data_IF_303424706298
#
_entry.id   IF_303424706298
#
_cell.length_a   1.000
_cell.length_b   1.000
_cell.length_c   1.000
_cell.angle_alpha   90.00
_cell.angle_beta   90.00
_cell.angle_gamma   90.00
#
_symmetry.space_group_name_H-M   'P 1'
#
loop_
_entity.id
_entity.type
_entity.pdbx_description
1 polymer ?
#
# COMPACT_ATOMS: atom_id res chain seq x y z
N UNK A 1 -16.53 -8.90 -16.48
CA UNK A 1 -15.92 -8.52 -15.13
C UNK A 1 -16.25 -9.39 -14.07
N UNK A 2 -15.95 -10.90 -14.55
CA UNK A 2 -15.83 -11.58 -13.40
C UNK A 2 -15.23 -11.71 -12.63
N UNK A 3 -13.49 -11.48 -12.88
CA UNK A 3 -12.60 -11.55 -11.60
C UNK A 3 -12.89 -10.28 -10.48
N UNK A 4 -12.52 -9.38 -11.12
CA UNK A 4 -12.75 -7.88 -9.49
C UNK A 4 -14.20 -8.27 -9.24
N UNK A 5 -15.55 -8.32 -9.51
CA UNK A 5 -16.48 -8.73 -8.36
C UNK A 5 -16.68 -9.89 -7.82
N UNK A 6 -16.13 -10.51 -8.71
CA UNK A 6 -15.23 -12.65 -7.65
C UNK A 6 -14.56 -11.85 -6.36
N UNK A 7 -13.66 -11.35 -6.66
CA UNK A 7 -12.48 -10.69 -5.49
C UNK A 7 -13.24 -10.38 -4.33
N UNK A 8 -13.53 -8.91 -5.29
CA UNK A 8 -14.83 -8.20 -3.85
C UNK A 8 -15.75 -8.96 -3.56
N UNK A 9 -16.00 -9.85 -3.73
CA UNK A 9 -17.33 -10.69 -2.79
C UNK A 9 -16.19 -11.64 -2.25
N UNK A 10 -15.32 -12.54 -2.35
CA UNK A 10 -14.84 -13.36 -1.98
C UNK A 10 -14.43 -12.59 -0.47
N UNK A 11 -13.95 -11.37 -0.92
CA UNK A 11 -13.27 -10.96 0.77
C UNK A 11 -14.67 -9.40 1.27
N UNK A 12 -15.88 -9.88 1.23
CA UNK A 12 -17.07 -9.12 1.71
C UNK A 12 -16.84 -7.45 1.81
N UNK A 13 -16.38 -7.12 0.32
CA UNK A 13 -16.12 -5.78 -0.19
C UNK A 13 -17.36 -5.39 -1.61
N UNK A 14 -18.51 -5.66 -1.95
CA UNK A 14 -18.87 -5.77 -2.98
C UNK A 14 -18.72 -4.08 -3.18
N UNK A 15 -18.66 -3.29 -2.27
CA UNK A 15 -19.09 -1.95 -2.54
C UNK A 15 -17.23 -1.29 -3.17
N UNK A 16 -16.36 -2.55 -3.24
CA UNK A 16 -15.19 -1.45 -3.59
C UNK A 16 -14.86 -1.61 -5.03
N UNK A 17 -16.13 -2.51 -5.31
CA UNK A 17 -16.03 -2.92 -7.32
C UNK A 17 -15.91 -2.16 -8.27
N UNK A 18 -16.74 -0.63 -8.03
CA UNK A 18 -17.03 0.21 -8.96
C UNK A 18 -15.39 1.10 -8.77
N UNK A 19 -15.39 1.01 -7.75
CA UNK A 19 -13.53 2.21 -7.72
C UNK A 19 -12.09 1.11 -8.20
N UNK A 20 -12.06 -0.39 -7.68
CA UNK A 20 -11.08 -1.31 -8.29
C UNK A 20 -10.95 -1.15 -9.81
N UNK A 21 -12.36 -1.53 -9.99
CA UNK A 21 -12.70 -0.89 -11.94
C UNK A 21 -12.21 0.44 -12.53
N UNK A 22 -12.84 1.46 -11.78
CA UNK A 22 -12.55 3.29 -12.35
C UNK A 22 -10.76 2.89 -11.84
N UNK A 23 -10.17 2.76 -10.78
CA UNK A 23 -8.50 2.13 -10.80
C UNK A 23 -7.78 1.70 -11.99
N UNK A 24 -8.76 0.73 -12.48
CA UNK A 24 -7.52 -0.37 -13.16
C UNK A 24 -7.65 0.49 -14.56
N UNK A 25 -9.49 1.12 -15.14
CA UNK A 25 -9.18 1.90 -16.35
C UNK A 25 -7.98 2.91 -16.27
N UNK A 26 -8.15 3.76 -15.39
CA UNK A 26 -6.95 4.73 -14.85
C UNK A 26 -6.09 4.48 -15.01
N UNK A 27 -5.20 3.73 -13.92
CA UNK A 27 -3.82 3.11 -14.18
C UNK A 27 -3.75 2.28 -16.05
N UNK A 28 -4.28 2.03 -16.23
CA UNK A 28 -4.56 1.22 -17.87
C UNK A 28 -4.16 2.02 -18.95
N UNK A 29 -4.70 3.22 -18.71
CA UNK A 29 -4.76 4.40 -19.53
C UNK A 29 -3.34 4.97 -19.76
N UNK A 30 -3.08 5.21 -17.77
CA UNK A 30 -1.76 6.29 -17.74
C UNK A 30 -0.31 5.75 -18.14
N UNK A 31 -0.31 3.97 -18.13
CA UNK A 31 0.76 3.03 -18.49
C UNK A 31 0.88 2.76 -19.59
N UNK A 32 1.83 2.76 -20.16
CA UNK A 32 2.01 1.60 -21.79
C UNK A 32 2.39 0.66 -20.64
N UNK A 33 1.93 -0.58 -21.09
CA UNK A 33 1.57 -1.79 -20.78
C UNK A 33 3.38 -2.69 -20.93
N UNK A 34 4.02 -2.25 -22.02
CA UNK A 34 4.90 -2.56 -22.59
C UNK A 34 5.95 -2.37 -21.32
N UNK A 35 6.11 -1.36 -21.23
CA UNK A 35 7.04 -1.32 -19.67
C UNK A 35 6.39 -1.84 -18.41
N UNK A 36 6.13 -2.70 -18.48
CA UNK A 36 5.70 -3.70 -17.31
C UNK A 36 6.12 -4.83 -17.29
N UNK A 37 5.65 -5.39 -18.63
CA UNK A 37 6.00 -6.51 -19.26
C UNK A 37 7.54 -7.04 -19.59
N UNK A 38 7.89 -5.96 -19.74
CA UNK A 38 9.73 -5.85 -19.64
C UNK A 38 10.44 -5.84 -18.46
N UNK A 39 10.55 -6.30 -17.23
CA UNK A 39 11.13 -6.58 -16.13
C UNK A 39 12.36 -7.20 -15.89
N UNK A 40 13.54 -6.74 -16.32
CA UNK A 40 14.72 -7.34 -15.43
C UNK A 40 15.19 -7.23 -14.44
N UNK A 41 14.64 -8.14 -13.25
CA UNK A 41 15.31 -8.24 -12.03
C UNK A 41 17.22 -7.52 -11.64
N UNK A 42 17.55 -7.65 -12.32
CA UNK A 42 18.63 -7.21 -12.32
C UNK A 42 19.33 -5.54 -12.56
N UNK A 43 18.09 -4.78 -12.62
CA UNK A 43 18.12 -3.52 -13.21
C UNK A 43 17.84 -2.52 -12.07
N UNK A 44 17.00 -3.54 -10.79
CA UNK A 44 16.62 -2.76 -9.64
C UNK A 44 17.75 -2.43 -8.76
N UNK A 45 18.98 -2.73 -8.98
CA UNK A 45 19.83 -3.32 -7.95
C UNK A 45 21.21 -2.03 -7.90
N UNK A 46 21.21 -1.89 -9.61
CA UNK A 46 21.90 -0.99 -9.36
C UNK A 46 21.96 1.06 -10.17
N UNK A 47 21.30 1.26 -9.68
CA UNK A 47 21.48 2.85 -9.58
C UNK A 47 22.31 3.67 -8.10
N UNK A 48 23.15 2.66 -7.82
CA UNK A 48 24.42 3.70 -6.90
C UNK A 48 25.42 3.57 -7.89
N UNK A 49 25.41 4.57 -8.65
CA UNK A 49 26.46 5.10 -9.47
C UNK A 49 28.07 5.49 -8.62
N UNK A 50 28.36 3.53 -8.54
CA UNK A 50 29.99 3.71 -8.02
C UNK A 50 30.81 3.82 -9.27
N UNK A 51 32.00 4.62 -8.92
CA UNK A 51 32.89 4.73 -10.06
C UNK A 51 33.96 3.76 -11.00
N UNK A 52 34.39 3.87 -11.92
CA UNK A 52 34.82 2.41 -12.61
C UNK A 52 36.57 2.14 -11.61
N UNK A 53 36.17 0.86 -11.32
CA UNK A 53 36.96 0.56 -10.45
C UNK A 53 37.35 -0.57 -11.46
N UNK A 54 38.35 -0.95 -12.56
CA UNK A 54 38.99 -2.15 -12.86
C UNK A 54 39.57 -3.36 -11.75
N UNK A 55 38.79 -4.44 -11.95
CA UNK A 55 39.92 -5.71 -12.14
C UNK A 55 39.08 -7.10 -12.72
N UNK A 56 39.72 -7.62 -13.14
CA UNK A 56 39.66 -9.18 -13.94
C UNK A 56 39.36 -9.92 -12.86
N UNK A 57 38.27 -11.00 -13.62
CA UNK A 57 38.69 -12.70 -13.99
C UNK A 57 37.53 -13.16 -13.54
N UNK A 58 36.40 -13.80 -14.27
CA UNK A 58 35.66 -15.12 -14.03
C UNK A 58 35.01 -15.58 -13.07
N UNK A 59 33.70 -15.23 -13.29
CA UNK A 59 33.17 -17.65 -12.74
C UNK A 59 31.39 -17.03 -13.75
N UNK A 60 31.03 -17.79 -14.65
CA UNK A 60 29.84 -17.65 -15.14
C UNK A 60 28.97 -18.46 -13.95
N UNK A 61 28.04 -17.63 -13.38
CA UNK A 61 26.89 -18.27 -13.18
C UNK A 61 25.97 -17.35 -12.73
N UNK A 62 24.57 -17.89 -12.93
CA UNK A 62 23.05 -16.92 -12.76
C UNK A 62 22.62 -16.35 -14.07
N UNK A 63 21.95 -16.83 -14.94
CA UNK A 63 21.11 -16.19 -16.03
C UNK A 63 20.27 -15.87 -14.35
N UNK A 64 19.95 -14.33 -13.93
CA UNK A 64 18.59 -14.00 -13.36
C UNK A 64 17.41 -13.74 -14.50
N UNK A 65 16.70 -15.20 -14.38
CA UNK A 65 15.72 -15.36 -16.08
C UNK A 65 15.26 -13.58 -15.59
N UNK A 66 15.24 -13.31 -16.82
CA UNK A 66 14.10 -12.35 -16.83
C UNK A 66 12.59 -12.79 -16.70
N UNK A 67 12.04 -12.24 -15.74
CA UNK A 67 10.82 -13.03 -15.41
C UNK A 67 9.77 -12.61 -16.27
N UNK A 68 9.21 -12.78 -17.74
CA UNK A 68 8.37 -12.37 -18.60
C UNK A 68 6.99 -12.55 -18.01
N UNK A 69 6.50 -11.36 -17.40
CA UNK A 69 5.48 -11.95 -17.20
C UNK A 69 4.08 -11.85 -18.13
N UNK A 70 3.11 -12.35 -18.53
CA UNK A 70 1.91 -12.00 -18.82
C UNK A 70 1.29 -11.16 -18.88
N UNK A 71 0.87 -10.25 -20.16
CA UNK A 71 0.04 -8.88 -19.78
C UNK A 71 -1.09 -9.10 -18.73
N UNK A 72 -1.63 -10.34 -18.97
CA UNK A 72 -3.14 -10.82 -18.17
C UNK A 72 -2.71 -10.82 -16.29
N UNK A 73 -1.84 -11.47 -16.24
CA UNK A 73 -0.93 -11.37 -15.40
C UNK A 73 -0.60 -10.41 -13.94
N UNK A 74 -0.16 -9.01 -15.49
CA UNK A 74 0.25 -7.94 -14.63
C UNK A 74 -1.14 -7.25 -14.66
N UNK A 75 -2.91 -7.51 -15.05
CA UNK A 75 -3.49 -7.00 -14.91
C UNK A 75 -4.14 -7.70 -13.52
N UNK A 76 -4.15 -8.69 -13.21
CA UNK A 76 -4.62 -9.72 -12.65
C UNK A 76 -3.59 -9.07 -10.98
N UNK A 77 -2.35 -8.88 -11.19
CA UNK A 77 -1.65 -7.99 -10.12
C UNK A 77 -2.18 -7.02 -9.66
N UNK A 78 -2.48 -5.66 -10.69
CA UNK A 78 -2.99 -4.52 -10.48
C UNK A 78 -4.01 -4.86 -10.08
N UNK A 79 -5.36 -5.82 -10.34
CA UNK A 79 -6.36 -5.58 -9.77
C UNK A 79 -6.36 -5.73 -7.82
N UNK A 80 -5.70 -6.69 -7.87
CA UNK A 80 -5.50 -7.14 -6.63
C UNK A 80 -4.34 -5.91 -5.79
N UNK A 81 -3.44 -5.02 -5.99
CA UNK A 81 -3.16 -3.79 -5.35
C UNK A 81 -4.31 -2.92 -5.21
N UNK A 82 -5.07 -2.94 -6.64
CA UNK A 82 -5.89 -1.48 -5.99
C UNK A 82 -6.97 -1.69 -5.40
N UNK A 83 -7.80 -3.35 -5.49
CA UNK A 83 -8.62 -3.94 -4.22
C UNK A 83 -7.68 -3.37 -2.19
N UNK A 84 -6.40 -3.66 -2.84
CA UNK A 84 -5.97 -3.32 -0.89
C UNK A 84 -5.76 -2.16 -0.86
N UNK A 85 -5.76 -1.40 -1.93
CA UNK A 85 -5.71 0.55 -1.15
C UNK A 85 -7.14 0.91 -1.29
N UNK A 86 -8.10 0.40 -2.69
CA UNK A 86 -9.72 0.77 -2.61
C UNK A 86 -10.15 0.20 -0.95
N UNK A 87 -9.55 -0.96 -0.09
CA UNK A 87 -9.93 -1.25 0.87
C UNK A 87 -9.37 -0.86 1.99
N UNK A 88 -8.28 -0.07 2.08
CA UNK A 88 -7.90 0.61 3.11
C UNK A 88 -8.27 2.22 3.10
N UNK A 89 -8.72 2.66 2.33
CA UNK A 89 -9.21 4.18 2.08
C UNK A 89 -10.69 4.28 2.75
N UNK A 90 -11.95 2.91 1.85
CA UNK A 90 -13.28 2.62 2.05
C UNK A 90 -13.09 2.51 3.57
N UNK A 91 -12.24 1.55 4.57
CA UNK A 91 -12.26 1.13 6.08
C UNK A 91 -11.99 2.22 6.66
N UNK A 92 -11.44 3.28 6.08
CA UNK A 92 -10.31 4.14 7.62
C UNK A 92 -10.20 3.65 8.51
N UNK A 93 -9.29 2.48 8.05
CA UNK A 93 -8.82 1.65 9.62
C UNK A 93 -7.24 1.46 9.21
N UNK A 94 -6.09 1.76 10.06
CA UNK A 94 -4.94 1.39 10.26
C UNK A 94 -5.37 -0.02 10.03
N UNK A 95 -4.44 -0.87 8.64
CA UNK A 95 -4.59 -2.27 8.73
C UNK A 95 -3.15 -2.63 9.25
N UNK A 96 -3.23 -3.57 10.09
CA UNK A 96 -2.06 -4.38 11.04
C UNK A 96 -1.07 -4.58 9.73
N UNK A 97 -0.18 -4.98 9.61
CA UNK A 97 0.96 -5.79 8.98
C UNK A 97 0.25 -7.40 9.29
N UNK A 98 -0.18 -7.83 9.87
CA UNK A 98 -0.59 -9.21 9.63
C UNK A 98 -2.27 -9.60 9.14
N UNK A 99 -3.00 -8.55 9.32
CA UNK A 99 -4.29 -8.25 8.19
C UNK A 99 -3.79 -7.93 6.97
N UNK A 100 -2.66 -6.84 6.80
CA UNK A 100 -2.65 -6.94 5.00
C UNK A 100 -1.63 -8.19 4.62
N UNK A 101 -1.00 -8.95 5.18
CA UNK A 101 -0.42 -10.30 4.98
C UNK A 101 -1.21 -11.08 4.62
N UNK A 102 -2.46 -11.46 5.58
CA UNK A 102 -3.71 -12.12 5.72
C UNK A 102 -4.40 -11.47 4.49
N UNK A 103 -4.82 -10.22 4.10
CA UNK A 103 -5.55 -9.61 2.82
C UNK A 103 -5.48 -10.48 2.08
N UNK A 104 -3.68 -9.67 1.36
CA UNK A 104 -3.26 -10.16 0.31
C UNK A 104 -2.85 -11.82 -0.08
N UNK A 105 -2.97 -12.43 0.95
CA UNK A 105 -2.79 -13.94 0.27
C UNK A 105 -4.49 -14.32 0.08
N UNK A 106 -5.53 -14.22 0.87
CA UNK A 106 -6.81 -14.31 0.75
C UNK A 106 -7.08 -13.74 -0.87
N UNK A 107 -6.61 -12.15 -1.19
CA UNK A 107 -6.85 -11.47 -2.43
C UNK A 107 -6.33 -12.65 -3.90
N UNK A 108 -5.26 -12.91 -3.23
CA UNK A 108 -3.95 -13.90 -4.48
C UNK A 108 -5.24 -15.46 -4.55
N UNK A 109 -5.35 -15.96 -3.71
CA UNK A 109 -6.44 -17.44 -3.62
C UNK A 109 -7.60 -16.73 -4.58
N UNK A 110 -8.19 -15.71 -4.20
CA UNK A 110 -9.78 -15.39 -4.46
C UNK A 110 -9.18 -15.48 -6.26
N UNK A 111 -8.18 -14.37 -6.96
CA UNK A 111 -7.94 -14.61 -8.19
C UNK A 111 -7.78 -16.00 -9.24
N UNK A 112 -6.88 -16.41 -8.11
CA UNK A 112 -6.30 -17.86 -8.67
C UNK A 112 -7.52 -18.52 -8.89
N UNK A 113 -8.89 -18.65 -8.26
CA UNK A 113 -9.87 -19.13 -8.51
C UNK A 113 -10.98 -19.00 -9.46
N UNK A 114 -10.47 -17.44 -9.81
CA UNK A 114 -11.15 -17.05 -11.70
C UNK A 114 -10.49 -17.61 -12.21
N UNK A 115 -9.05 -17.52 -12.18
CA UNK A 115 -8.34 -17.83 -13.71
C UNK A 115 -6.62 -18.57 -12.95
N UNK A 116 -6.68 -19.74 -13.27
CA UNK A 116 -5.47 -20.53 -13.00
C UNK A 116 -4.53 -19.60 -13.20
N UNK A 117 -3.65 -18.90 -12.64
CA UNK A 117 -2.12 -18.77 -13.07
C UNK A 117 -1.18 -19.88 -13.55
N UNK A 118 -1.42 -20.08 -14.88
CA UNK A 118 -0.86 -21.26 -15.54
C UNK A 118 0.63 -21.24 -15.59
N UNK A 119 1.84 -20.16 -15.16
CA UNK A 119 2.70 -19.91 -15.86
C UNK A 119 3.89 -19.55 -14.48
N UNK A 120 3.20 -18.70 -13.53
CA UNK A 120 3.40 -18.03 -12.15
C UNK A 120 3.00 -18.58 -10.87
N UNK A 121 4.68 -19.04 -10.34
CA UNK A 121 4.12 -20.00 -8.94
C UNK A 121 3.65 -18.41 -7.98
N UNK A 122 3.13 -18.85 -6.69
CA UNK A 122 2.36 -18.10 -5.90
C UNK A 122 3.48 -17.08 -5.40
N UNK A 123 4.43 -17.36 -5.47
CA UNK A 123 5.74 -16.49 -4.73
C UNK A 123 6.25 -15.30 -5.70
N UNK A 124 5.96 -15.79 -7.31
CA UNK A 124 6.51 -15.07 -7.90
C UNK A 124 5.31 -13.84 -8.50
N UNK A 125 4.24 -14.25 -8.58
CA UNK A 125 2.98 -13.51 -8.38
C UNK A 125 3.02 -12.55 -7.06
N UNK A 126 3.56 -13.06 -5.63
CA UNK A 126 3.24 -12.38 -5.19
C UNK A 126 4.43 -10.78 -4.95
N UNK A 127 5.95 -11.35 -5.51
CA UNK A 127 6.37 -10.48 -5.85
C UNK A 127 6.27 -9.45 -6.81
N UNK A 128 5.85 -9.73 -7.70
CA UNK A 128 4.99 -8.83 -8.84
C UNK A 128 3.81 -7.73 -7.97
N UNK A 129 3.21 -8.03 -7.16
CA UNK A 129 2.24 -7.26 -6.28
C UNK A 129 2.84 -6.52 -5.58
N UNK A 130 4.51 -6.98 -5.03
CA UNK A 130 4.78 -5.88 -3.96
C UNK A 130 5.62 -4.81 -4.33
N UNK A 131 6.11 -5.26 -5.86
CA UNK A 131 6.77 -4.12 -6.76
C UNK A 131 5.60 -3.17 -7.27
N UNK A 132 4.49 -3.67 -7.68
CA UNK A 132 3.45 -2.83 -7.96
C UNK A 132 2.81 -2.21 -7.18
N UNK A 133 2.92 -2.56 -5.88
CA UNK A 133 2.43 -1.89 -4.26
C UNK A 133 3.40 -0.42 -4.04
N UNK A 134 4.77 -0.16 -4.42
CA UNK A 134 5.35 0.47 -4.69
C UNK A 134 5.56 1.54 -5.94
N UNK A 135 5.11 1.13 -6.71
CA UNK A 135 4.83 1.44 -7.89
C UNK A 135 3.44 2.81 -7.85
N UNK A 136 2.20 1.93 -7.16
CA UNK A 136 1.30 2.64 -7.26
C UNK A 136 1.65 4.07 -5.82
N UNK A 137 2.70 3.95 -5.12
CA UNK A 137 2.70 4.98 -4.09
C UNK A 137 3.39 5.98 -5.09
N UNK A 138 3.86 5.83 -6.00
CA UNK A 138 5.01 6.49 -6.57
C UNK A 138 4.11 7.17 -8.18
N UNK A 139 2.86 7.43 -7.73
CA UNK A 139 1.66 8.38 -8.55
C UNK A 139 0.40 7.64 -9.12
N UNK A 140 0.36 6.81 -8.81
CA UNK A 140 -1.74 5.97 -8.91
C UNK A 140 -2.05 6.63 -8.16
N UNK A 141 -2.02 6.62 -6.49
CA UNK A 141 -2.70 7.22 -5.69
C UNK A 141 -3.49 8.79 -5.87
N UNK A 142 -2.37 9.32 -6.83
CA UNK A 142 -2.59 10.89 -6.97
C UNK A 142 -3.40 11.31 -8.13
N UNK A 143 -3.75 9.92 -9.07
CA UNK A 143 -4.68 10.20 -9.80
C UNK A 143 -6.19 10.57 -9.13
N UNK A 144 -7.51 11.25 -10.24
CA UNK A 144 -8.56 11.29 -9.62
C UNK A 144 -9.57 10.12 -9.18
N UNK A 145 -9.01 8.88 -9.67
CA UNK A 145 -9.72 7.31 -9.13
C UNK A 145 -9.70 7.43 -7.84
N UNK A 146 -8.56 7.50 -6.98
CA UNK A 146 -8.22 7.18 -5.83
C UNK A 146 -8.71 8.36 -5.05
N UNK A 147 -9.05 9.66 -5.25
CA UNK A 147 -8.96 11.15 -4.48
C UNK A 147 -10.41 11.16 -4.21
N UNK A 148 -11.08 10.37 -4.84
CA UNK A 148 -12.86 10.49 -5.48
C UNK A 148 -13.31 9.42 -4.53
N UNK A 149 -12.45 8.00 -4.14
CA UNK A 149 -12.91 7.12 -2.76
C UNK A 149 -13.24 7.95 -1.76
N UNK A 150 -14.62 7.82 -1.35
CA UNK A 150 -15.03 8.49 0.25
C UNK A 150 -14.28 7.62 1.24
N UNK A 151 -13.04 8.20 2.15
CA UNK A 151 -12.87 7.64 3.16
C UNK A 151 -13.44 7.33 4.65
N UNK A 152 -14.04 6.38 5.00
CA UNK A 152 -14.86 5.55 6.39
C UNK A 152 -16.23 5.42 5.65
N UNK A 153 -16.52 5.74 4.75
CA UNK A 153 -17.92 5.39 3.88
C UNK A 153 -18.41 4.25 3.71
N UNK A 154 -16.73 3.56 3.42
CA UNK A 154 -17.22 2.21 2.37
C UNK A 154 -16.72 0.67 3.76
N UNK A 155 -17.67 0.09 4.01
CA UNK A 155 -17.90 -1.47 4.22
C UNK A 155 -17.30 -1.45 6.35
N UNK A 156 -19.11 -1.29 6.88
CA UNK A 156 -18.79 -2.29 8.18
C UNK A 156 -18.96 -3.45 6.82
N UNK A 157 -17.73 -4.36 7.50
CA UNK A 157 -17.86 -5.71 7.05
C UNK A 157 -18.97 -5.99 7.72
N UNK A 158 -19.70 -7.16 7.26
CA UNK A 158 -20.55 -8.05 8.01
C UNK A 158 -20.28 -8.55 9.38
N UNK A 159 -18.99 -8.51 9.66
CA UNK A 159 -17.69 -9.23 10.90
C UNK A 159 -17.78 -7.97 11.40
N UNK A 160 -17.80 -6.69 10.96
CA UNK A 160 -17.82 -5.10 12.03
C UNK A 160 -19.61 -5.33 12.25
N UNK A 161 -20.59 -5.46 11.72
CA UNK A 161 -21.73 -5.39 11.59
C UNK A 161 -22.21 -6.42 13.27
N UNK A 162 -20.98 -7.55 12.83
CA UNK A 162 -22.45 -8.58 13.86
C UNK A 162 -21.24 -7.94 15.29
N UNK A 163 -20.13 -7.88 15.15
CA UNK A 163 -19.33 -7.26 16.56
C UNK A 163 -19.85 -6.02 16.84
N UNK A 164 -20.31 -5.07 16.18
CA UNK A 164 -21.73 -3.63 17.14
C UNK A 164 -23.18 -4.86 17.28
N UNK A 165 -23.34 -5.79 16.78
CA UNK A 165 -24.53 -6.30 17.01
C UNK A 165 -24.69 -6.98 18.48
N UNK A 166 -23.60 -7.80 19.07
CA UNK A 166 -23.71 -8.44 19.97
C UNK A 166 -23.09 -7.48 21.22
N UNK A 167 -22.51 -6.33 21.15
CA UNK A 167 -22.29 -5.34 22.37
C UNK A 167 -23.68 -4.47 22.38
N UNK A 168 -24.76 -4.67 22.21
CA UNK A 168 -26.05 -4.58 22.13
C UNK A 168 -27.73 -5.42 21.84
N UNK A 169 -27.43 -6.12 23.14
CA UNK A 169 -28.34 -6.59 23.40
C UNK A 169 -29.17 -7.77 23.64
N UNK A 170 -28.54 -8.91 24.69
CA UNK A 170 -29.36 -10.22 24.57
C UNK A 170 -30.56 -9.62 25.24
N UNK A 171 -31.71 -9.32 24.84
CA UNK A 171 -32.75 -10.11 25.28
C UNK A 171 -33.57 -10.76 24.49
N UNK A 172 -34.25 -11.88 25.02
CA UNK A 172 -35.19 -12.93 23.84
C UNK A 172 -36.59 -12.58 24.60
N UNK A 173 -37.84 -12.05 23.16
CA UNK A 173 -38.58 -12.67 23.52
C UNK A 173 -39.58 -11.46 22.82
N UNK A 174 -40.61 -12.14 21.41
CA UNK A 174 -41.94 -11.69 21.48
C UNK A 174 -42.23 -10.63 20.28
N UNK A 175 -42.31 -11.00 19.38
CA UNK A 175 -43.97 -10.65 18.58
C UNK A 175 -43.47 -9.67 17.71
N UNK A 176 -44.52 -10.00 16.43
CA UNK A 176 -45.15 -9.18 14.88
C UNK A 176 -45.67 -7.36 15.61
N UNK A 177 -44.63 -6.62 14.51
CA UNK A 177 -45.78 -5.61 14.10
C UNK A 177 -44.61 -4.46 13.36
N UNK A 178 -44.63 -4.60 12.03
CA UNK A 178 -45.32 -3.31 11.45
C UNK A 178 -44.60 -2.06 11.35
N UNK A 179 -44.17 -1.21 9.95
CA UNK A 179 -43.83 -0.51 9.52
C UNK A 179 -44.55 0.72 10.35
N UNK A 180 -43.79 2.29 10.27
CA UNK A 180 -43.54 3.04 9.87
C UNK A 180 -43.07 4.00 9.59
N UNK A 181 -42.84 4.45 8.01
CA UNK A 181 -43.65 5.54 7.48
C UNK A 181 -42.83 7.04 8.10
N UNK A 182 -42.46 7.31 6.83
CA UNK A 182 -42.18 8.85 7.47
C UNK A 182 -41.83 9.79 7.87
N UNK A 183 -40.68 10.51 8.59
CA UNK A 183 -40.91 11.98 8.43
C UNK A 183 -39.82 12.74 8.69
N UNK A 184 -39.59 13.77 7.52
CA UNK A 184 -38.58 14.74 7.70
C UNK A 184 -38.67 15.81 8.71
N UNK A 185 -37.28 15.84 9.66
CA UNK A 185 -37.04 16.59 10.38
C UNK A 185 -35.81 17.53 10.21
N UNK A 186 -35.95 19.22 10.38
CA UNK A 186 -35.39 20.22 9.46
C UNK A 186 -34.16 20.69 10.39
N UNK A 187 -33.25 20.80 10.70
CA UNK A 187 -32.15 21.79 11.29
C UNK A 187 -32.37 22.32 12.49
N UNK A 188 -30.97 22.33 13.32
CA UNK A 188 -30.46 23.55 13.78
C UNK A 188 -29.09 23.39 14.23
N UNK A 189 -28.45 24.47 14.29
CA UNK A 189 -26.85 24.48 15.04
C UNK A 189 -26.66 24.93 16.88
N UNK A 190 -25.45 24.48 17.21
CA UNK A 190 -24.84 25.03 17.46
C UNK A 190 -24.76 24.56 19.01
N UNK A 191 -23.69 24.56 19.62
CA UNK A 191 -22.85 24.58 20.94
C UNK A 191 -22.01 23.86 21.60
N UNK A 192 -21.04 24.62 21.35
CA UNK A 192 -19.92 23.96 21.65
C UNK A 192 -19.37 23.48 23.66
N UNK A 193 -18.89 22.62 23.41
CA UNK A 193 -17.87 22.56 25.06
C UNK A 193 -17.21 21.14 24.70
N UNK A 194 -16.23 21.72 25.21
CA UNK A 194 -14.50 21.56 24.93
C UNK A 194 -14.28 20.39 25.57
N UNK A 195 -13.69 19.48 24.75
CA UNK A 195 -12.89 18.31 25.33
C UNK A 195 -11.63 18.06 24.09
N UNK A 196 -11.02 19.07 24.21
CA UNK A 196 -9.56 18.92 23.24
C UNK A 196 -8.91 17.88 23.59
N UNK A 197 -9.22 16.81 22.51
CA UNK A 197 -8.36 15.57 22.58
C UNK A 197 -8.25 15.09 21.14
N UNK A 198 -7.11 15.78 20.63
CA UNK A 198 -6.50 15.42 19.91
C UNK A 198 -6.62 15.14 18.14
N UNK A 199 -8.13 15.85 17.50
CA UNK A 199 -8.03 15.30 16.15
C UNK A 199 -7.45 16.36 14.77
N UNK A 200 -5.98 16.40 15.02
CA UNK A 200 -5.16 17.17 14.25
C UNK A 200 -4.42 15.97 13.51
N UNK A 201 -4.18 14.60 13.83
CA UNK A 201 -3.61 13.99 12.98
C UNK A 201 -3.72 13.09 12.12
N UNK A 202 -5.21 13.35 11.42
CA UNK A 202 -5.29 12.58 10.17
C UNK A 202 -5.48 13.08 8.97
N UNK A 203 -5.39 14.22 8.20
CA UNK A 203 -6.48 14.40 7.54
C UNK A 203 -5.55 15.66 6.20
N UNK A 204 -4.58 16.56 6.51
CA UNK A 204 -3.86 17.71 5.95
C UNK A 204 -2.66 17.78 6.16
N UNK A 205 -1.61 17.23 6.13
CA UNK A 205 0.01 17.26 6.76
C UNK A 205 0.74 16.55 5.87
N UNK A 206 0.42 16.60 4.45
CA UNK A 206 1.91 16.47 3.40
C UNK A 206 3.10 17.50 3.69
N UNK A 207 2.92 18.13 4.59
CA UNK A 207 4.38 18.56 5.04
C UNK A 207 4.76 17.22 6.26
N UNK A 208 4.87 16.02 5.30
CA UNK A 208 5.67 15.33 6.37
C UNK A 208 6.70 15.43 7.18
N UNK A 209 7.19 15.83 8.16
CA UNK A 209 8.64 15.70 8.82
C UNK A 209 9.53 14.67 8.14
N UNK A 210 9.14 13.47 7.67
CA UNK A 210 10.30 12.41 6.88
C UNK A 210 10.62 13.24 5.73
N UNK A 211 10.69 14.30 5.35
CA UNK A 211 11.22 14.74 4.65
C UNK A 211 11.76 16.67 5.08
N UNK A 212 11.59 16.81 6.18
CA UNK A 212 12.29 18.56 6.42
C UNK A 212 13.76 18.09 6.78
N UNK A 213 14.36 18.29 5.84
CA UNK A 213 16.44 17.97 5.99
C UNK A 213 16.55 19.26 6.26
N UNK A 214 16.04 20.39 6.50
CA UNK A 214 16.32 21.70 6.87
C UNK A 214 16.16 22.03 8.14
N UNK A 215 15.38 21.10 8.91
CA UNK A 215 15.08 21.53 10.17
C UNK A 215 16.33 21.67 11.33
N UNK A 216 16.30 22.50 12.13
CA UNK A 216 17.11 22.78 13.14
C UNK A 216 17.71 21.64 13.79
N UNK A 217 16.74 20.66 14.07
CA UNK A 217 16.83 19.41 14.69
C UNK A 217 18.22 18.53 13.66
N UNK A 218 17.60 18.32 12.62
CA UNK A 218 18.38 17.52 11.83
C UNK A 218 19.89 17.93 11.70
N UNK A 219 19.68 19.38 11.56
CA UNK A 219 20.91 19.85 10.85
C UNK A 219 21.82 19.52 11.97
N UNK A 220 21.55 19.63 13.35
CA UNK A 220 22.17 19.41 14.62
C UNK A 220 22.70 17.68 14.89
N UNK A 221 21.90 17.08 14.38
CA UNK A 221 22.11 15.67 14.57
C UNK A 221 23.71 15.63 13.02
N UNK A 222 23.08 15.79 12.32
CA UNK A 222 24.11 16.07 10.97
C UNK A 222 25.49 16.50 11.18
N UNK A 223 25.32 17.75 12.20
CA UNK A 223 26.62 18.06 12.75
C UNK A 223 27.89 16.81 13.38
N UNK A 224 26.66 16.45 14.48
CA UNK A 224 27.38 15.59 15.11
C UNK A 224 27.84 14.21 14.69
N UNK A 225 26.77 13.80 13.82
CA UNK A 225 27.46 12.57 12.96
C UNK A 225 29.07 12.99 11.75
N UNK A 226 28.67 13.78 11.34
CA UNK A 226 29.57 14.43 11.00
C UNK A 226 30.88 14.40 11.78
N UNK A 227 30.97 15.02 12.87
CA UNK A 227 32.41 15.08 13.60
C UNK A 227 32.82 13.89 14.15
N UNK A 228 31.70 12.77 14.46
CA UNK A 228 31.92 11.54 14.79
C UNK A 228 32.44 10.90 13.00
N UNK A 229 32.82 11.27 12.35
CA UNK A 229 32.79 10.71 11.36
C UNK A 229 34.10 11.17 10.64
N UNK A 230 34.71 12.44 10.46
CA UNK A 230 35.72 12.87 10.69
C UNK A 230 36.69 12.21 11.63
N UNK A 231 36.25 12.39 13.04
CA UNK A 231 37.01 11.55 14.31
C UNK A 231 37.59 10.44 13.73
N UNK A 232 36.84 9.67 13.73
CA UNK A 232 37.17 7.98 12.73
C UNK A 232 38.49 7.81 11.56
N UNK A 233 38.07 9.07 10.38
CA UNK A 233 38.88 9.32 9.37
C UNK A 233 40.35 9.51 10.12
N UNK A 234 40.41 10.67 11.13
CA UNK A 234 41.87 11.39 11.79
C UNK A 234 42.55 10.08 12.40
N UNK A 235 41.99 9.30 13.24
CA UNK A 235 42.42 7.87 13.65
C UNK A 235 42.88 6.71 12.90
N UNK A 236 41.78 6.84 12.05
CA UNK A 236 42.67 5.67 10.66
C UNK A 236 43.78 6.14 10.37
N UNK A 237 43.87 8.07 9.72
CA UNK A 237 44.87 8.21 9.00
C UNK A 237 46.36 7.99 10.35
N UNK A 238 45.81 8.17 11.46
CA UNK A 238 47.14 8.73 11.86
C UNK A 238 47.50 6.64 12.24
N UNK A 239 46.66 6.17 12.93
CA UNK A 239 47.29 4.47 12.45
C UNK A 239 48.11 4.69 11.22
N UNK A 240 47.42 4.56 10.00
CA UNK A 240 48.03 4.76 9.07
C UNK A 240 49.34 5.17 9.18
N UNK A 241 49.72 6.47 9.69
CA UNK A 241 50.81 7.51 9.42
C UNK A 241 51.80 6.37 10.76
N UNK A 242 51.52 5.70 11.27
CA UNK A 242 52.34 5.20 12.60
C UNK A 242 52.71 3.74 11.82
N UNK A 243 52.09 3.35 10.94
CA UNK A 243 52.09 2.18 10.44
C UNK A 243 53.23 1.88 8.98
N UNK A 244 53.22 3.33 9.05
CA UNK A 244 54.26 3.40 7.27
C UNK A 244 55.51 4.22 7.55
N UNK A 245 55.52 4.40 9.26
CA UNK A 245 57.00 4.58 9.83
C UNK A 245 57.91 3.72 10.16
#
# INVERSE_FOLDING_TARGET
MPAIRHLCKTLDAPAATPHVYAGLCSVLSTKNMESMTLWDPAQSTLRFSEPPRSSRSATTHNQAGVLAYSKDDIIAAIIVVLYLYTMTRLSASDISQGDYVSQKAKAIAAIQETRPLDEIDADGFSVLIERLIREAQSGWLDLEWFTNIPEGQGVLTTSAFVALTEHLGANEEGERSAFPDGREDTIRPGATDQSAVNFEHGLSSMFVQAVDYLSDERRQDYKEWRANIMKRIEAKESQRMVNSS
#
